data_IF_785824433685
#
_entry.id   IF_785824433685
#
_cell.length_a   1.000
_cell.length_b   1.000
_cell.length_c   1.000
_cell.angle_alpha   90.00
_cell.angle_beta   90.00
_cell.angle_gamma   90.00
#
_symmetry.space_group_name_H-M   'P 1'
#
loop_
_entity.id
_entity.type
_entity.pdbx_description
1 polymer ?
#
# COMPACT_ATOMS: atom_id res chain seq x y z
N UNK A 1 -56.39 -13.84 31.49
CA UNK A 1 -56.70 -13.01 30.40
C UNK A 1 -55.46 -12.59 29.59
N UNK A 2 -55.09 -12.25 28.65
CA UNK A 2 -54.20 -11.28 28.07
C UNK A 2 -54.62 -10.28 27.98
N UNK A 3 -53.95 -9.42 27.75
CA UNK A 3 -53.59 -7.88 27.96
C UNK A 3 -52.35 -7.55 27.38
N UNK A 4 -51.91 -7.41 25.94
CA UNK A 4 -51.22 -6.55 25.08
C UNK A 4 -50.62 -4.91 25.30
N UNK A 5 -49.95 -4.78 24.41
CA UNK A 5 -49.83 -3.25 24.09
C UNK A 5 -48.94 -2.29 24.69
N UNK A 6 -48.09 -1.51 24.74
CA UNK A 6 -47.13 -0.71 23.45
C UNK A 6 -45.83 -0.96 23.32
N UNK A 7 -45.59 -0.60 22.27
CA UNK A 7 -44.24 -0.34 21.76
C UNK A 7 -43.74 1.04 22.35
N UNK A 8 -42.14 0.63 22.67
CA UNK A 8 -41.23 1.94 23.03
C UNK A 8 -40.32 1.69 21.85
N UNK A 9 -40.45 2.60 20.93
CA UNK A 9 -39.64 2.66 19.20
C UNK A 9 -38.15 2.35 18.96
N UNK A 10 -38.14 1.55 17.68
CA UNK A 10 -36.77 1.13 17.50
C UNK A 10 -35.57 2.07 17.77
N UNK A 11 -34.64 1.46 18.29
CA UNK A 11 -33.15 1.98 18.13
C UNK A 11 -31.99 1.37 17.15
N UNK A 12 -32.77 1.58 16.14
CA UNK A 12 -31.93 1.14 14.87
C UNK A 12 -30.76 2.08 14.61
N UNK A 13 -30.23 2.56 15.51
CA UNK A 13 -28.95 4.23 15.46
C UNK A 13 -27.92 2.72 14.90
N UNK A 14 -27.79 2.79 13.45
CA UNK A 14 -26.74 2.27 12.73
C UNK A 14 -25.09 1.50 13.11
N UNK A 15 -25.43 0.07 13.18
CA UNK A 15 -24.15 -0.62 13.27
C UNK A 15 -23.49 -0.94 11.88
N UNK A 16 -23.52 -0.01 11.68
CA UNK A 16 -22.06 0.54 10.76
C UNK A 16 -21.11 0.15 11.37
N UNK A 17 -19.85 -0.58 11.53
CA UNK A 17 -18.67 -0.83 12.57
C UNK A 17 -18.32 0.68 12.19
N UNK A 18 -18.50 1.39 13.50
CA UNK A 18 -17.01 2.40 13.49
C UNK A 18 -15.62 1.90 13.05
N UNK A 19 -15.36 2.15 12.01
CA UNK A 19 -13.94 1.28 11.40
C UNK A 19 -13.07 3.05 12.15
N UNK A 20 -12.34 2.67 13.11
CA UNK A 20 -11.36 2.93 13.95
C UNK A 20 -10.38 2.99 12.66
N UNK A 21 -9.84 4.39 11.83
CA UNK A 21 -8.96 4.16 11.04
C UNK A 21 -7.32 4.15 11.62
N UNK A 22 -6.98 2.95 12.52
CA UNK A 22 -6.12 2.89 13.02
C UNK A 22 -5.22 2.66 11.75
N UNK A 23 -3.64 2.87 12.11
CA UNK A 23 -2.62 2.05 11.50
C UNK A 23 -2.65 1.04 11.46
N UNK A 24 -2.70 0.20 10.34
CA UNK A 24 -2.35 -1.17 10.23
C UNK A 24 -1.39 -1.93 10.19
N UNK A 25 -0.39 -1.24 9.42
CA UNK A 25 0.93 -1.17 9.74
C UNK A 25 1.98 -0.34 9.01
N UNK A 26 2.93 -0.29 9.33
CA UNK A 26 4.59 0.58 8.80
C UNK A 26 5.70 -0.43 8.77
N UNK A 27 5.91 0.27 7.53
CA UNK A 27 7.47 -0.70 7.33
C UNK A 27 8.04 0.47 5.87
N UNK A 28 9.20 0.47 6.67
CA UNK A 28 10.57 1.76 5.72
C UNK A 28 11.25 0.47 4.60
N UNK A 29 10.77 0.62 3.58
CA UNK A 29 11.60 -0.15 2.46
C UNK A 29 12.75 1.22 1.43
N UNK A 30 13.67 0.44 1.23
CA UNK A 30 15.05 1.13 0.73
C UNK A 30 16.26 1.34 1.01
N UNK A 31 17.50 1.43 0.68
CA UNK A 31 18.89 1.45 0.44
C UNK A 31 19.35 2.74 1.84
N UNK A 32 20.87 2.35 1.72
CA UNK A 32 21.45 4.25 2.36
C UNK A 32 21.13 4.98 1.77
N UNK A 33 20.51 5.00 0.25
CA UNK A 33 21.40 6.21 -0.26
C UNK A 33 19.44 6.86 -0.25
N UNK A 34 19.05 7.56 -1.23
CA UNK A 34 18.10 8.75 -1.43
C UNK A 34 17.15 7.57 -1.99
N UNK A 35 15.73 7.55 -1.60
CA UNK A 35 14.90 6.89 -2.03
C UNK A 35 13.79 7.79 -2.11
N UNK A 36 13.26 7.77 -3.50
CA UNK A 36 12.06 8.57 -3.80
C UNK A 36 10.94 7.55 -4.28
N UNK A 37 9.69 7.21 -3.64
CA UNK A 37 8.20 6.71 -3.94
C UNK A 37 7.74 8.08 -5.23
N UNK A 38 7.07 7.45 -6.16
CA UNK A 38 6.35 8.01 -7.35
C UNK A 38 4.99 7.30 -7.26
N UNK A 39 4.91 6.38 -6.87
CA UNK A 39 3.54 5.49 -6.76
C UNK A 39 3.51 4.26 -6.51
N UNK A 40 1.97 4.08 -5.38
CA UNK A 40 1.79 3.02 -4.84
C UNK A 40 0.33 2.37 -5.37
N UNK A 41 0.12 1.23 -5.57
CA UNK A 41 -1.17 0.48 -6.04
C UNK A 41 -1.20 -0.88 -5.01
N UNK A 42 -2.64 -0.80 -4.42
CA UNK A 42 -2.71 -2.36 -3.85
C UNK A 42 -2.70 -3.03 -5.52
N UNK A 43 -2.56 -4.37 -4.82
CA UNK A 43 -2.47 -5.33 -6.09
C UNK A 43 -3.93 -6.78 -6.06
N UNK A 44 -4.53 -7.46 -6.74
CA UNK A 44 -5.16 -8.24 -7.27
C UNK A 44 -5.24 -9.28 -5.31
N UNK A 45 -4.25 -9.29 -5.51
CA UNK A 45 -4.17 -10.93 -4.17
C UNK A 45 -3.97 -10.19 -2.81
N UNK A 46 -3.97 -8.42 -2.50
CA UNK A 46 -4.24 -7.70 -1.83
C UNK A 46 -3.21 -7.34 -0.77
N UNK A 47 -1.89 -7.68 -1.51
CA UNK A 47 -0.81 -6.59 -1.24
C UNK A 47 -0.80 -5.43 -1.76
N UNK A 48 0.91 -4.82 -1.67
CA UNK A 48 0.69 -3.53 -2.62
C UNK A 48 2.45 -3.47 -3.05
N UNK A 49 2.15 -2.50 -4.16
CA UNK A 49 3.65 -2.65 -5.29
C UNK A 49 3.49 -0.86 -5.54
N UNK A 50 4.36 -0.70 -4.98
CA UNK A 50 5.48 0.34 -4.85
C UNK A 50 6.51 0.82 -5.95
N UNK A 51 6.18 2.02 -6.88
CA UNK A 51 7.57 2.39 -7.91
C UNK A 51 8.10 3.67 -7.49
N UNK A 52 9.16 3.80 -7.78
CA UNK A 52 10.16 4.92 -7.10
C UNK A 52 11.36 5.20 -7.95
N UNK A 53 12.45 5.75 -7.10
CA UNK A 53 13.84 5.89 -8.13
C UNK A 53 14.45 5.75 -6.62
N UNK A 54 15.73 4.71 -7.02
CA UNK A 54 16.58 4.05 -5.61
C UNK A 54 18.13 4.57 -6.11
N UNK A 55 19.07 5.33 -5.03
CA UNK A 55 20.50 5.22 -5.15
C UNK A 55 21.08 4.08 -4.44
N UNK A 56 21.48 3.40 -5.67
CA UNK A 56 22.32 1.83 -5.28
C UNK A 56 23.69 2.26 -5.04
N UNK A 57 24.54 3.57 -5.19
CA UNK A 57 25.45 3.38 -4.97
C UNK A 57 25.79 5.12 -5.14
N UNK A 58 26.93 5.77 -4.17
CA UNK A 58 27.29 7.28 -3.88
C UNK A 58 27.59 8.03 -5.25
N UNK A 59 27.72 7.74 -6.75
CA UNK A 59 28.30 8.26 -7.62
C UNK A 59 27.37 7.88 -9.14
N UNK A 60 27.09 7.05 -8.89
CA UNK A 60 25.98 6.20 -9.85
C UNK A 60 24.19 6.56 -10.34
N UNK A 61 24.04 6.85 -11.14
CA UNK A 61 22.63 7.60 -11.08
C UNK A 61 21.18 6.59 -9.99
N UNK A 62 20.40 7.58 -10.68
CA UNK A 62 18.76 7.04 -9.77
C UNK A 62 18.78 5.73 -11.01
N UNK A 63 18.29 4.35 -10.12
CA UNK A 63 17.64 3.47 -10.74
C UNK A 63 16.01 3.04 -10.63
N UNK A 64 15.67 3.26 -11.27
CA UNK A 64 13.74 2.51 -11.21
C UNK A 64 13.97 1.50 -10.07
N UNK A 65 13.03 1.82 -9.10
CA UNK A 65 13.38 0.75 -8.14
C UNK A 65 11.44 0.27 -7.67
N UNK A 66 11.38 -1.34 -8.11
CA UNK A 66 9.85 -1.56 -8.28
C UNK A 66 10.09 -2.88 -6.79
N UNK A 67 9.52 -2.25 -6.04
CA UNK A 67 8.77 -2.92 -4.54
C UNK A 67 7.30 -3.47 -4.56
N UNK A 68 7.24 -4.96 -3.41
CA UNK A 68 6.40 -5.50 -3.68
C UNK A 68 6.07 -6.11 -1.75
N UNK A 69 5.24 -5.85 -0.95
CA UNK A 69 4.86 -5.96 -0.03
C UNK A 69 3.43 -7.04 -0.05
N UNK A 70 3.31 -7.83 0.49
CA UNK A 70 2.14 -8.65 1.05
C UNK A 70 0.97 -7.74 1.81
N UNK A 71 0.05 -8.05 2.26
CA UNK A 71 -0.81 -7.08 2.90
C UNK A 71 -0.56 -6.77 4.53
N UNK A 72 0.32 -7.65 4.60
CA UNK A 72 0.76 -7.42 6.34
C UNK A 72 2.08 -6.34 5.92
N UNK A 73 2.26 -5.77 4.93
CA UNK A 73 3.60 -4.97 4.80
C UNK A 73 4.88 -5.89 4.61
N UNK A 74 4.71 -6.96 4.40
CA UNK A 74 6.25 -7.69 4.74
C UNK A 74 6.30 -7.92 2.89
N UNK A 75 7.67 -7.58 2.53
CA UNK A 75 8.74 -7.57 1.75
C UNK A 75 8.19 -8.89 0.69
N UNK A 76 7.54 -9.19 -0.61
CA UNK A 76 7.74 -10.17 -1.12
C UNK A 76 8.91 -10.56 -2.75
N UNK A 77 9.18 -9.32 -2.84
CA UNK A 77 10.11 -8.93 -3.54
C UNK A 77 9.89 -7.61 -3.93
N UNK A 78 12.10 -7.20 -4.33
CA UNK A 78 12.10 -5.71 -5.26
C UNK A 78 12.91 -6.00 -6.30
N UNK A 79 12.89 -5.11 -7.24
CA UNK A 79 13.72 -5.29 -8.53
C UNK A 79 13.89 -3.77 -9.05
N UNK A 80 15.34 -3.88 -9.28
CA UNK A 80 15.71 -2.62 -9.79
C UNK A 80 16.23 -2.50 -11.19
N UNK A 81 15.66 -1.79 -11.58
CA UNK A 81 15.82 -1.32 -13.65
C UNK A 81 16.78 -0.21 -13.76
N UNK A 82 17.37 0.11 -14.51
CA UNK A 82 18.34 1.18 -15.19
C UNK A 82 20.20 0.75 -15.47
N UNK A 83 20.57 1.92 -15.46
CA UNK A 83 22.26 1.30 -16.10
C UNK A 83 23.44 2.21 -15.06
N UNK A 84 24.24 3.03 -16.38
CA UNK A 84 24.73 3.66 -15.20
C UNK A 84 25.11 5.27 -15.15
N UNK A 85 23.65 5.37 -16.18
CA UNK A 85 22.68 7.04 -15.99
C UNK A 85 21.58 7.03 -15.47
N UNK A 86 20.49 7.95 -15.43
CA UNK A 86 19.63 8.14 -14.61
C UNK A 86 18.76 7.79 -14.76
N UNK A 87 17.43 6.81 -14.43
CA UNK A 87 16.47 6.18 -14.88
C UNK A 87 15.77 6.37 -13.61
N UNK A 88 14.39 6.71 -13.96
CA UNK A 88 12.96 7.19 -13.48
C UNK A 88 11.77 6.20 -13.70
N UNK A 89 11.53 5.69 -12.53
CA UNK A 89 10.15 4.74 -12.69
C UNK A 89 8.83 5.78 -12.03
N UNK A 90 8.08 6.39 -12.52
CA UNK A 90 6.81 7.31 -12.17
C UNK A 90 5.95 6.63 -12.07
N UNK A 91 5.39 5.52 -12.91
CA UNK A 91 4.01 4.96 -12.40
C UNK A 91 4.06 3.68 -13.19
N UNK A 92 3.55 2.91 -12.62
CA UNK A 92 3.54 1.42 -13.10
C UNK A 92 1.70 1.18 -13.41
N UNK A 93 1.61 -0.02 -14.24
CA UNK A 93 -0.23 -0.18 -13.79
C UNK A 93 -0.32 -2.18 -14.10
N UNK A 94 -0.75 -2.83 -13.29
CA UNK A 94 -0.94 -3.58 -12.62
C UNK A 94 -1.70 -4.60 -13.72
N UNK A 95 -1.32 -4.84 -14.65
CA UNK A 95 -2.30 -5.75 -15.57
C UNK A 95 -3.33 -7.05 -14.86
N UNK A 96 -3.98 -7.42 -15.85
CA UNK A 96 -5.30 -8.66 -15.16
C UNK A 96 -4.89 -9.88 -15.95
N UNK A 97 -3.84 -10.16 -16.66
CA UNK A 97 -3.87 -11.40 -17.64
C UNK A 97 -3.19 -12.55 -16.75
#
# INVERSE_FOLDING_TARGET
MKSQVLLIAFFSILSSPIVLYGQVWESTFGGTGTDIGHSVQQTTDGGYIIAGETNLNEGNGRDVYLFKADENGVEQWNQTFGGTEVDRGFSFQQTAD
#
